data_IF_844816533303
#
_entry.id   IF_844816533303
#
_cell.length_a   1.000
_cell.length_b   1.000
_cell.length_c   1.000
_cell.angle_alpha   90.00
_cell.angle_beta   90.00
_cell.angle_gamma   90.00
#
_symmetry.space_group_name_H-M   'P 1'
#
loop_
_entity.id
_entity.type
_entity.pdbx_description
1 polymer ?
#
# COMPACT_ATOMS: atom_id res chain seq x y z
N UNK A 1 -40.90 23.09 23.29
CA UNK A 1 -40.11 23.22 24.27
C UNK A 1 -39.29 24.51 24.23
N UNK A 2 -38.62 25.18 25.29
CA UNK A 2 -38.20 26.58 25.49
C UNK A 2 -36.55 26.55 24.29
N UNK A 3 -36.55 27.62 23.53
CA UNK A 3 -35.48 27.58 22.85
C UNK A 3 -34.24 27.64 23.34
N UNK A 4 -34.63 27.90 24.54
CA UNK A 4 -33.05 27.59 25.08
C UNK A 4 -32.87 26.37 25.66
N UNK A 5 -33.40 25.20 25.81
CA UNK A 5 -33.19 24.27 25.67
C UNK A 5 -32.70 23.73 24.58
N UNK A 6 -33.41 23.89 23.65
CA UNK A 6 -32.85 23.25 22.38
C UNK A 6 -31.07 23.57 21.67
N UNK A 7 -30.70 24.58 22.70
CA UNK A 7 -29.74 24.98 21.94
C UNK A 7 -28.28 24.75 23.32
N UNK A 8 -29.00 24.57 24.40
CA UNK A 8 -28.63 23.85 25.80
C UNK A 8 -28.10 22.00 25.01
N UNK A 9 -29.13 21.44 24.79
CA UNK A 9 -28.88 20.31 24.13
C UNK A 9 -27.81 19.87 22.89
N UNK A 10 -28.03 21.16 21.90
CA UNK A 10 -27.09 21.08 21.05
C UNK A 10 -25.86 21.22 21.52
N UNK A 11 -25.14 22.05 22.04
CA UNK A 11 -24.29 22.24 22.67
C UNK A 11 -23.43 21.34 23.57
N UNK A 12 -24.15 21.27 24.44
CA UNK A 12 -24.03 19.22 24.86
C UNK A 12 -23.69 18.36 23.79
N UNK A 13 -24.21 17.99 22.98
CA UNK A 13 -24.19 17.00 21.99
C UNK A 13 -22.77 17.63 21.34
N UNK A 14 -22.44 18.94 20.74
CA UNK A 14 -21.62 19.31 19.93
C UNK A 14 -20.24 18.74 21.11
N UNK A 15 -20.15 19.32 22.57
CA UNK A 15 -19.64 19.16 23.50
C UNK A 15 -18.73 17.43 23.37
N UNK A 16 -19.77 16.49 23.30
CA UNK A 16 -19.85 15.13 23.76
C UNK A 16 -19.29 14.30 22.03
N UNK A 17 -18.73 15.07 21.16
CA UNK A 17 -18.42 14.79 20.01
C UNK A 17 -20.10 13.60 19.45
N UNK A 18 -20.74 13.28 20.03
CA UNK A 18 -21.68 12.74 19.38
C UNK A 18 -22.54 12.59 18.45
N UNK A 19 -22.22 12.22 17.64
CA UNK A 19 -22.93 12.34 15.97
C UNK A 19 -24.24 11.96 16.19
N UNK A 20 -24.71 11.18 17.03
CA UNK A 20 -26.11 10.76 16.70
C UNK A 20 -27.23 11.64 17.14
N UNK A 21 -26.69 12.26 18.72
CA UNK A 21 -26.87 13.52 19.22
C UNK A 21 -27.26 14.80 18.97
N UNK A 22 -26.01 14.53 18.28
CA UNK A 22 -25.81 16.07 16.80
C UNK A 22 -26.89 16.40 16.13
N UNK A 23 -27.27 15.23 15.62
CA UNK A 23 -27.99 14.75 14.52
C UNK A 23 -29.88 15.26 15.01
N UNK A 24 -29.93 14.04 15.79
CA UNK A 24 -31.08 14.38 16.71
C UNK A 24 -31.29 16.07 17.31
N UNK A 25 -30.64 16.23 17.84
CA UNK A 25 -30.51 17.49 18.41
C UNK A 25 -30.35 18.69 17.01
N UNK A 26 -29.89 18.98 16.05
CA UNK A 26 -29.93 19.53 14.95
C UNK A 26 -31.42 19.76 14.04
N UNK A 27 -31.70 18.23 14.00
CA UNK A 27 -33.21 18.02 13.99
C UNK A 27 -34.13 18.69 14.40
N UNK A 28 -33.80 18.90 15.58
CA UNK A 28 -35.16 19.39 16.52
C UNK A 28 -34.84 20.55 16.67
N UNK A 29 -34.03 21.46 16.44
CA UNK A 29 -33.80 22.91 16.03
C UNK A 29 -34.31 23.41 14.69
N UNK A 30 -34.33 22.59 13.73
CA UNK A 30 -34.70 23.00 12.51
C UNK A 30 -36.39 22.67 12.16
N UNK A 31 -36.83 22.03 13.21
CA UNK A 31 -38.43 22.17 13.44
C UNK A 31 -38.60 23.08 14.38
N UNK A 32 -38.44 23.27 15.19
CA UNK A 32 -38.18 24.91 15.67
C UNK A 32 -38.45 25.85 14.92
N UNK A 33 -37.62 26.22 13.77
CA UNK A 33 -37.18 27.41 12.95
C UNK A 33 -36.22 27.80 13.14
N UNK A 34 -35.20 27.57 13.85
CA UNK A 34 -33.83 27.69 14.34
C UNK A 34 -32.76 27.50 13.65
N UNK A 35 -33.24 26.48 12.45
CA UNK A 35 -32.01 26.17 11.39
C UNK A 35 -31.19 27.36 10.60
N UNK A 36 -31.59 28.41 10.79
CA UNK A 36 -30.64 28.98 10.35
C UNK A 36 -29.49 29.95 11.51
N UNK A 37 -29.83 29.89 12.82
CA UNK A 37 -28.84 30.00 13.91
C UNK A 37 -27.63 29.64 13.54
N UNK A 38 -26.75 30.15 14.71
CA UNK A 38 -25.07 30.10 14.37
C UNK A 38 -24.81 29.28 14.81
N UNK A 39 -25.19 28.56 15.90
CA UNK A 39 -24.98 27.29 16.54
C UNK A 39 -25.37 26.28 16.16
N UNK A 40 -26.99 26.63 14.92
CA UNK A 40 -27.32 25.18 14.40
C UNK A 40 -26.32 25.06 13.55
N UNK A 41 -25.70 26.18 12.24
CA UNK A 41 -24.92 25.64 11.23
C UNK A 41 -23.66 25.55 11.79
N UNK A 42 -22.74 25.89 13.02
CA UNK A 42 -21.66 25.52 13.66
C UNK A 42 -21.93 23.85 14.00
N UNK A 43 -23.25 23.61 14.66
CA UNK A 43 -23.05 22.21 15.04
C UNK A 43 -23.08 21.49 13.37
N UNK A 44 -23.68 21.91 13.26
CA UNK A 44 -23.58 20.82 11.27
C UNK A 44 -22.71 20.91 10.53
N UNK A 45 -21.41 21.91 11.19
CA UNK A 45 -20.26 21.83 10.18
C UNK A 45 -19.58 20.76 10.78
N UNK A 46 -19.91 20.68 11.92
CA UNK A 46 -18.84 19.53 12.78
C UNK A 46 -19.05 18.48 12.60
N UNK A 47 -20.51 18.24 12.46
CA UNK A 47 -21.09 16.75 12.31
C UNK A 47 -20.75 16.40 11.02
N UNK A 48 -21.01 17.25 9.75
CA UNK A 48 -20.59 16.64 8.28
C UNK A 48 -18.44 16.35 8.79
N UNK A 49 -18.14 17.06 9.89
CA UNK A 49 -16.53 16.34 10.23
C UNK A 49 -16.09 15.17 10.66
N UNK A 50 -17.23 14.94 11.70
CA UNK A 50 -16.97 13.80 12.37
C UNK A 50 -17.79 12.51 11.21
N UNK A 51 -18.59 12.74 10.83
CA UNK A 51 -19.03 11.97 9.21
C UNK A 51 -18.29 11.55 8.00
N UNK A 52 -17.34 12.77 7.73
CA UNK A 52 -16.25 12.34 6.81
C UNK A 52 -15.18 11.84 6.88
N UNK A 53 -14.83 12.07 8.60
CA UNK A 53 -13.70 11.55 9.28
C UNK A 53 -13.87 10.01 9.24
N UNK A 54 -15.15 9.67 9.86
CA UNK A 54 -15.66 8.33 10.08
C UNK A 54 -15.93 7.51 8.69
N UNK A 55 -16.35 8.04 6.97
CA UNK A 55 -16.03 7.71 6.13
C UNK A 55 -14.78 7.59 5.59
N UNK A 56 -14.04 8.30 5.39
CA UNK A 56 -12.63 8.36 5.40
C UNK A 56 -11.69 6.70 6.09
N UNK A 57 -12.13 6.73 7.24
CA UNK A 57 -11.74 6.06 7.96
C UNK A 57 -11.98 4.13 7.58
N UNK A 58 -13.17 4.10 7.79
CA UNK A 58 -13.96 2.94 7.10
C UNK A 58 -13.33 2.50 5.94
N UNK A 59 -13.46 3.68 4.86
CA UNK A 59 -13.18 3.17 3.72
C UNK A 59 -11.39 2.97 3.60
N UNK A 60 -10.44 3.53 4.36
CA UNK A 60 -8.95 3.24 4.10
C UNK A 60 -9.00 1.63 5.08
N UNK A 61 -9.83 1.43 5.80
CA UNK A 61 -9.87 -0.24 6.92
C UNK A 61 -10.96 -1.30 5.93
N UNK A 62 -11.30 -0.93 4.98
CA UNK A 62 -12.22 -1.78 3.99
C UNK A 62 -11.14 -1.68 3.20
N UNK A 63 -10.27 -0.81 2.63
CA UNK A 63 -9.01 -1.18 1.38
C UNK A 63 -9.72 -0.38 -0.01
N UNK A 64 -11.09 -0.01 0.28
CA UNK A 64 -11.84 0.69 -1.43
C UNK A 64 -10.88 1.93 -1.66
N UNK A 65 -10.00 1.73 -2.39
CA UNK A 65 -9.64 3.07 -3.03
C UNK A 65 -10.59 4.04 -3.41
N UNK A 66 -11.33 3.18 -4.30
CA UNK A 66 -12.62 4.50 -5.03
C UNK A 66 -13.22 5.05 -3.94
N UNK A 67 -13.31 4.50 -3.08
CA UNK A 67 -14.21 5.52 -1.90
C UNK A 67 -13.33 6.13 -1.20
N UNK A 68 -12.25 5.96 -1.09
CA UNK A 68 -11.03 6.73 -0.30
C UNK A 68 -11.18 8.19 -1.02
N UNK A 69 -11.21 8.13 -2.26
CA UNK A 69 -10.71 8.83 -3.48
C UNK A 69 -11.95 10.22 -3.25
N UNK A 70 -13.45 9.28 -3.46
CA UNK A 70 -14.17 9.71 -3.60
C UNK A 70 -14.74 10.40 -2.00
N UNK A 71 -14.24 10.04 -1.10
CA UNK A 71 -14.27 10.98 0.12
C UNK A 71 -13.40 11.70 0.26
N UNK A 72 -12.57 11.87 -0.21
CA UNK A 72 -11.49 13.23 -0.22
C UNK A 72 -11.77 14.20 -1.29
N UNK A 73 -12.65 13.76 -2.56
CA UNK A 73 -13.23 14.65 -3.06
C UNK A 73 -14.46 15.84 -2.59
N UNK A 74 -15.10 14.49 -1.69
CA UNK A 74 -16.20 15.21 -0.99
C UNK A 74 -15.98 16.21 -0.16
N UNK A 75 -14.81 15.66 0.81
CA UNK A 75 -14.39 16.24 1.87
C UNK A 75 -13.97 17.91 0.99
N UNK A 76 -13.12 18.11 -0.29
CA UNK A 76 -12.71 19.30 -0.53
C UNK A 76 -14.07 20.20 -1.34
N UNK A 77 -14.76 19.76 -1.63
CA UNK A 77 -16.38 20.24 -2.23
C UNK A 77 -17.63 20.68 -0.56
N UNK A 78 -17.17 20.16 -0.10
CA UNK A 78 -17.64 20.37 1.43
C UNK A 78 -16.93 21.69 2.46
N UNK A 79 -15.63 21.89 1.45
CA UNK A 79 -14.43 22.81 2.25
C UNK A 79 -14.28 22.51 3.78
N UNK A 80 -14.17 21.41 3.93
CA UNK A 80 -13.58 20.70 5.03
C UNK A 80 -11.73 20.43 5.17
N UNK A 81 -11.71 20.56 4.00
CA UNK A 81 -10.15 19.98 4.01
C UNK A 81 -8.75 20.49 4.72
N UNK A 82 -8.98 21.71 5.67
CA UNK A 82 -8.17 22.23 6.69
C UNK A 82 -8.04 21.23 7.99
N UNK A 83 -9.88 21.03 7.68
CA UNK A 83 -9.91 20.40 9.49
C UNK A 83 -9.87 19.06 9.66
N UNK A 84 -9.96 17.95 8.59
CA UNK A 84 -9.50 17.13 7.72
C UNK A 84 -7.79 16.58 7.21
N UNK A 85 -7.13 17.60 7.25
CA UNK A 85 -5.27 17.46 7.06
C UNK A 85 -4.89 16.23 7.19
N UNK A 86 -5.21 15.98 8.28
CA UNK A 86 -4.31 15.05 8.69
C UNK A 86 -5.17 13.32 7.87
N UNK A 87 -6.03 13.13 8.14
CA UNK A 87 -7.17 12.24 7.89
C UNK A 87 -7.06 11.91 6.24
N UNK A 88 -7.08 13.28 5.77
CA UNK A 88 -6.97 13.38 4.18
C UNK A 88 -5.53 13.01 3.35
N UNK A 89 -4.30 13.31 4.41
CA UNK A 89 -3.12 12.96 4.16
C UNK A 89 -2.53 11.56 4.08
N UNK A 90 -3.17 10.88 5.51
CA UNK A 90 -2.99 9.46 5.73
C UNK A 90 -3.53 8.09 4.65
N UNK A 91 -5.23 9.34 4.23
CA UNK A 91 -5.70 8.31 3.07
C UNK A 91 -4.97 8.12 1.95
N UNK A 92 -4.40 9.62 1.29
CA UNK A 92 -3.59 9.55 0.03
C UNK A 92 -2.41 8.74 0.13
N UNK A 93 -1.51 8.75 1.29
CA UNK A 93 -0.85 7.77 1.54
C UNK A 93 -0.76 6.40 1.61
N UNK A 94 -2.25 6.04 2.20
CA UNK A 94 -2.43 4.86 1.89
C UNK A 94 -2.96 4.23 0.65
N UNK A 95 -3.41 4.84 -0.43
CA UNK A 95 -3.45 4.72 -1.92
C UNK A 95 -2.31 5.02 -2.30
N UNK A 96 -1.65 5.74 -2.19
CA UNK A 96 -0.05 6.00 -3.34
C UNK A 96 0.47 4.71 -2.57
N UNK A 97 0.04 4.39 -1.60
CA UNK A 97 1.33 2.85 -0.97
C UNK A 97 0.72 1.47 -1.79
N UNK A 98 -0.59 1.69 -1.72
CA UNK A 98 -1.53 0.12 -2.90
C UNK A 98 -0.79 1.04 -4.18
N UNK A 99 -0.97 1.76 -4.76
CA UNK A 99 -0.92 2.25 -6.07
C UNK A 99 0.29 1.75 -6.10
N UNK A 100 1.56 1.85 -5.40
CA UNK A 100 3.31 1.46 -5.62
C UNK A 100 2.95 -0.18 -5.56
N UNK A 101 2.19 -0.63 -5.09
CA UNK A 101 2.29 -2.22 -4.66
C UNK A 101 1.47 -2.60 -6.32
N UNK A 102 0.27 -2.31 -6.88
CA UNK A 102 -0.24 -2.34 -7.80
C UNK A 102 0.39 -2.52 -9.09
N UNK A 103 0.78 -0.66 -8.65
CA UNK A 103 1.46 -0.79 -10.16
C UNK A 103 3.05 -1.43 -10.04
N UNK A 104 3.41 -2.12 -9.28
CA UNK A 104 4.45 -3.39 -9.49
C UNK A 104 3.39 -4.67 -10.09
N UNK A 105 2.36 -4.93 -9.91
CA UNK A 105 1.19 -6.12 -10.43
C UNK A 105 1.46 -6.55 -11.70
N UNK A 106 1.33 -5.38 -13.14
CA UNK A 106 1.64 -5.97 -14.37
C UNK A 106 2.56 -5.40 -15.29
N UNK A 107 3.45 -5.60 -14.74
CA UNK A 107 4.74 -5.92 -15.45
C UNK A 107 5.58 -7.07 -14.88
N UNK A 108 5.05 -8.11 -13.77
CA UNK A 108 5.26 -9.20 -13.68
C UNK A 108 4.42 -10.02 -14.75
N UNK A 109 6.18 -10.99 -15.89
CA UNK A 109 6.66 -11.25 -15.80
C UNK A 109 6.87 -11.39 -17.10
N UNK A 110 8.03 -10.35 -17.92
CA UNK A 110 8.65 -10.56 -18.73
C UNK A 110 10.57 -10.59 -18.03
N UNK A 111 11.52 -11.44 -17.76
CA UNK A 111 12.64 -11.17 -17.70
C UNK A 111 13.31 -10.96 -18.93
N UNK A 112 12.46 -9.95 -19.45
CA UNK A 112 13.04 -9.17 -21.01
C UNK A 112 14.47 -9.92 -21.30
N UNK A 113 14.78 -10.36 -22.92
CA UNK A 113 15.87 -10.58 -23.34
C UNK A 113 17.20 -9.48 -22.96
N UNK A 114 16.79 -8.28 -22.82
CA UNK A 114 17.80 -7.18 -22.46
C UNK A 114 18.27 -7.46 -20.91
N UNK A 115 16.82 -7.65 -19.80
CA UNK A 115 17.50 -8.12 -18.75
C UNK A 115 18.60 -8.84 -17.94
N UNK A 116 18.30 -10.36 -19.46
CA UNK A 116 18.81 -11.69 -18.85
C UNK A 116 20.26 -11.26 -19.80
N UNK A 117 20.30 -10.45 -20.50
CA UNK A 117 21.25 -10.30 -21.08
C UNK A 117 22.36 -9.26 -20.73
N UNK A 118 22.25 -8.67 -20.14
CA UNK A 118 22.47 -7.37 -18.83
C UNK A 118 22.88 -8.41 -17.55
N UNK A 119 22.48 -9.09 -16.84
CA UNK A 119 22.79 -10.52 -16.05
C UNK A 119 24.25 -11.52 -16.19
N UNK A 120 24.18 -12.14 -17.76
CA UNK A 120 25.08 -12.47 -18.37
C UNK A 120 26.49 -11.94 -18.74
N UNK A 121 25.91 -10.44 -19.08
CA UNK A 121 27.39 -9.52 -19.37
C UNK A 121 28.13 -9.38 -18.08
N UNK A 122 27.95 -9.69 -17.07
CA UNK A 122 28.58 -9.80 -15.48
C UNK A 122 29.31 -10.72 -15.65
N UNK A 123 31.01 -10.92 -16.00
CA UNK A 123 32.11 -11.77 -15.55
C UNK A 123 32.03 -11.91 -14.24
N UNK A 124 32.18 -10.31 -13.38
CA UNK A 124 32.11 -10.33 -12.02
C UNK A 124 31.18 -9.11 -11.50
N UNK A 125 29.91 -9.20 -10.96
CA UNK A 125 28.96 -8.95 -10.44
C UNK A 125 29.35 -7.84 -9.27
N UNK A 126 29.11 -6.74 -9.58
CA UNK A 126 28.80 -5.67 -8.12
C UNK A 126 27.68 -6.89 -7.36
N UNK A 127 28.49 -6.50 -5.49
CA UNK A 127 28.18 -7.35 -4.57
C UNK A 127 26.45 -7.19 -4.87
N UNK A 128 25.94 -6.25 -4.72
CA UNK A 128 24.57 -5.76 -4.79
C UNK A 128 23.67 -6.44 -5.45
N UNK A 129 24.20 -6.70 -7.26
CA UNK A 129 23.52 -7.56 -8.08
C UNK A 129 23.75 -9.19 -7.43
N UNK A 130 24.73 -9.64 -7.38
CA UNK A 130 24.79 -10.79 -6.83
C UNK A 130 24.12 -11.20 -5.85
N UNK A 131 23.84 -10.42 -4.67
CA UNK A 131 22.83 -10.64 -3.65
C UNK A 131 21.42 -10.64 -4.15
N UNK A 132 20.87 -9.92 -4.85
CA UNK A 132 19.61 -9.64 -5.35
C UNK A 132 19.51 -10.57 -6.40
N UNK A 133 20.11 -11.37 -7.16
CA UNK A 133 20.00 -12.77 -8.07
C UNK A 133 19.59 -13.37 -6.87
N UNK A 134 20.74 -13.79 -6.12
CA UNK A 134 20.68 -15.19 -4.85
C UNK A 134 19.34 -14.83 -4.52
N UNK A 135 19.21 -14.00 -3.76
CA UNK A 135 17.53 -13.93 -3.42
C UNK A 135 16.38 -14.68 -4.38
N UNK A 136 16.57 -13.83 -5.33
CA UNK A 136 15.44 -14.26 -6.03
C UNK A 136 15.13 -15.87 -6.66
N UNK A 137 16.49 -16.05 -6.97
CA UNK A 137 16.94 -17.71 -7.45
C UNK A 137 16.58 -18.65 -6.39
N UNK A 138 16.92 -18.29 -5.05
CA UNK A 138 16.52 -18.96 -3.69
C UNK A 138 15.07 -19.35 -3.71
N UNK A 139 13.92 -18.01 -3.85
CA UNK A 139 12.81 -18.37 -3.74
C UNK A 139 12.51 -19.05 -4.41
N UNK A 140 13.03 -19.33 -5.67
CA UNK A 140 12.40 -19.95 -7.41
C UNK A 140 12.96 -21.98 -6.73
N UNK A 141 13.96 -22.17 -5.86
CA UNK A 141 14.02 -23.10 -5.36
C UNK A 141 15.34 -23.91 -5.41
N UNK A 142 16.16 -22.77 -5.69
CA UNK A 142 17.95 -23.32 -5.94
C UNK A 142 18.55 -23.10 -4.34
N UNK A 143 19.07 -23.67 -4.13
CA UNK A 143 19.96 -24.05 -3.20
C UNK A 143 21.15 -23.11 -2.42
N UNK A 144 21.19 -22.21 -1.34
CA UNK A 144 22.17 -21.37 -0.97
C UNK A 144 23.85 -21.28 -1.67
N UNK A 145 24.19 -23.08 -1.26
CA UNK A 145 25.03 -22.90 -1.63
C UNK A 145 25.67 -23.13 -2.84
N UNK A 146 24.22 -23.53 -3.94
CA UNK A 146 24.86 -22.89 -5.53
C UNK A 146 24.78 -21.75 -6.16
N UNK A 147 23.83 -20.70 -5.17
CA UNK A 147 23.53 -19.05 -5.14
C UNK A 147 24.33 -18.02 -4.90
N UNK A 148 25.12 -19.06 -3.78
CA UNK A 148 26.41 -18.21 -3.45
C UNK A 148 27.95 -18.52 -4.37
N UNK A 149 27.88 -19.10 -5.53
CA UNK A 149 28.35 -19.15 -6.71
C UNK A 149 27.59 -18.43 -7.92
N UNK A 150 28.43 -17.30 -8.30
CA UNK A 150 28.18 -16.00 -9.08
C UNK A 150 27.86 -16.94 -10.57
N UNK A 151 28.70 -17.91 -11.14
CA UNK A 151 28.69 -19.16 -12.46
C UNK A 151 27.65 -19.46 -12.15
N UNK A 152 27.10 -20.26 -11.32
CA UNK A 152 25.82 -20.67 -11.18
C UNK A 152 24.98 -19.80 -11.30
N UNK A 153 24.79 -18.78 -9.98
CA UNK A 153 23.85 -17.95 -10.71
C UNK A 153 23.40 -17.59 -12.17
N UNK A 154 24.62 -17.29 -12.55
CA UNK A 154 24.34 -16.76 -14.06
C UNK A 154 23.96 -17.71 -15.30
N UNK A 155 24.32 -19.20 -14.84
CA UNK A 155 23.96 -20.18 -15.68
C UNK A 155 22.37 -20.53 -15.05
N UNK A 156 21.69 -20.66 -14.22
CA UNK A 156 20.65 -20.71 -13.91
C UNK A 156 19.54 -19.78 -14.51
N UNK A 157 20.17 -18.46 -14.55
CA UNK A 157 19.36 -17.13 -15.23
C UNK A 157 19.74 -17.39 -16.64
N UNK A 158 20.27 -18.39 -17.25
CA UNK A 158 20.44 -18.64 -18.72
C UNK A 158 19.75 -19.60 -19.56
N UNK A 159 19.23 -20.30 -18.62
CA UNK A 159 18.22 -21.92 -18.95
C UNK A 159 16.80 -21.22 -19.17
N UNK A 160 16.63 -22.38 -20.53
CA UNK A 160 15.78 -22.09 -21.11
C UNK A 160 14.84 -23.24 -21.45
N UNK A 161 13.21 -23.16 -22.40
CA UNK A 161 12.26 -24.28 -21.93
C UNK A 161 12.28 -24.35 -20.65
N UNK A 162 11.52 -26.01 -20.25
CA UNK A 162 10.79 -25.90 -18.80
C UNK A 162 11.65 -25.08 -17.89
N UNK A 163 13.16 -25.31 -17.54
CA UNK A 163 13.75 -24.70 -16.93
C UNK A 163 14.26 -23.50 -17.03
N UNK A 164 13.02 -22.57 -18.17
CA UNK A 164 13.74 -21.42 -18.12
C UNK A 164 13.19 -20.38 -16.93
N UNK A 165 13.75 -19.24 -16.61
CA UNK A 165 13.53 -18.85 -15.65
C UNK A 165 11.91 -17.97 -15.53
N UNK A 166 11.82 -17.12 -16.83
CA UNK A 166 10.78 -17.00 -17.43
C UNK A 166 9.35 -17.84 -16.58
N UNK A 167 9.27 -19.16 -17.25
CA UNK A 167 8.69 -20.48 -16.85
C UNK A 167 8.76 -20.55 -15.26
N UNK A 168 10.04 -20.59 -14.45
CA UNK A 168 10.08 -21.04 -13.31
C UNK A 168 8.89 -20.27 -12.58
N UNK A 169 9.15 -18.88 -13.13
CA UNK A 169 8.58 -17.72 -12.16
C UNK A 169 6.94 -17.94 -12.59
N UNK A 170 6.29 -18.08 -13.77
CA UNK A 170 4.95 -18.54 -14.37
C UNK A 170 4.21 -19.76 -13.81
N UNK A 171 5.45 -20.38 -13.22
CA UNK A 171 4.91 -21.65 -12.43
C UNK A 171 5.18 -21.82 -11.23
N UNK A 172 5.51 -20.58 -10.50
CA UNK A 172 5.75 -20.40 -9.37
C UNK A 172 4.84 -20.55 -8.21
N UNK A 173 5.01 -21.61 -7.31
CA UNK A 173 4.45 -21.95 -5.77
C UNK A 173 4.76 -21.39 -5.10
N UNK A 174 4.23 -19.98 -3.94
CA UNK A 174 4.65 -19.88 -2.59
C UNK A 174 4.43 -20.89 -1.10
N UNK A 175 3.69 -21.89 -1.84
CA UNK A 175 3.29 -22.37 -0.96
C UNK A 175 5.14 -23.87 -0.73
N UNK A 176 5.60 -23.34 -2.18
CA UNK A 176 6.82 -24.71 -2.09
C UNK A 176 8.02 -24.09 -2.02
N UNK A 177 7.66 -22.88 -1.33
CA UNK A 177 9.04 -22.06 -1.07
C UNK A 177 10.08 -22.88 0.21
N UNK A 178 11.02 -23.00 0.10
CA UNK A 178 12.18 -23.55 1.14
C UNK A 178 12.29 -22.69 2.40
N UNK A 179 12.10 -23.34 3.40
CA UNK A 179 12.17 -22.24 4.53
C UNK A 179 13.41 -21.04 4.77
N UNK A 180 14.61 -21.61 4.27
CA UNK A 180 16.20 -20.93 4.69
C UNK A 180 15.77 -19.94 3.29
N UNK A 181 15.20 -19.84 2.22
CA UNK A 181 15.16 -18.49 1.39
C UNK A 181 14.56 -17.38 1.71
N UNK A 182 13.40 -17.50 2.58
CA UNK A 182 13.02 -16.17 3.07
C UNK A 182 13.81 -15.26 3.94
N UNK A 183 14.17 -16.01 4.78
CA UNK A 183 15.54 -15.13 5.76
C UNK A 183 16.30 -14.19 5.15
N UNK A 184 16.93 -15.25 3.87
CA UNK A 184 18.45 -14.57 3.12
C UNK A 184 17.32 -13.19 2.37
N UNK A 185 16.05 -13.32 1.40
CA UNK A 185 15.66 -12.77 0.72
C UNK A 185 15.27 -12.03 1.55
N UNK A 186 14.94 -11.49 2.51
CA UNK A 186 14.02 -10.15 3.52
C UNK A 186 15.69 -9.50 3.87
N UNK A 187 16.77 -10.72 4.40
CA UNK A 187 17.58 -9.89 4.55
C UNK A 187 18.10 -8.61 3.75
N UNK A 188 18.33 -9.25 2.63
CA UNK A 188 18.36 -8.21 1.09
C UNK A 188 17.59 -7.07 1.09
N UNK A 189 16.07 -7.42 1.28
CA UNK A 189 15.10 -6.21 0.98
C UNK A 189 15.11 -5.18 2.34
N UNK A 190 15.53 -5.96 3.62
CA UNK A 190 16.13 -4.80 4.36
C UNK A 190 17.25 -3.85 4.34
N UNK A 191 17.97 -4.31 3.73
CA UNK A 191 19.73 -3.82 3.67
C UNK A 191 19.84 -2.89 2.75
N UNK A 192 19.05 -3.58 1.17
CA UNK A 192 19.40 -2.19 -0.12
C UNK A 192 17.57 -1.88 -0.24
N UNK A 193 17.80 -0.22 -0.75
CA UNK A 193 16.10 -0.12 -1.43
C UNK A 193 16.59 0.03 -2.76
N UNK A 194 15.40 0.20 -3.68
CA UNK A 194 14.79 0.09 -5.16
C UNK A 194 16.20 0.59 -5.65
N UNK A 195 16.14 1.99 -5.41
CA UNK A 195 17.25 3.11 -5.59
C UNK A 195 18.41 2.95 -6.12
N UNK A 196 19.02 2.37 -4.99
CA UNK A 196 20.62 1.41 -4.55
C UNK A 196 20.56 0.54 -5.60
N UNK A 197 19.68 -0.57 -5.91
CA UNK A 197 19.81 -1.41 -6.77
C UNK A 197 19.86 -0.93 -8.37
N UNK A 198 18.54 -0.21 -8.47
CA UNK A 198 18.25 0.08 -9.97
C UNK A 198 19.67 1.15 -10.22
N UNK A 199 20.34 1.90 -9.49
CA UNK A 199 21.17 2.81 -10.03
C UNK A 199 22.61 2.18 -10.31
N UNK A 200 22.29 0.95 -9.60
CA UNK A 200 23.69 0.05 -10.00
C UNK A 200 23.31 -1.04 -11.60
N UNK A 201 21.97 -1.51 -11.72
CA UNK A 201 21.81 -2.24 -12.41
C UNK A 201 20.19 -2.53 -12.99
N UNK A 202 19.67 -2.12 -14.09
CA UNK A 202 18.38 -1.94 -14.00
C UNK A 202 18.00 -3.37 -14.30
N UNK A 203 18.45 -4.63 -14.24
CA UNK A 203 18.26 -6.04 -15.08
C UNK A 203 18.19 -6.45 -13.15
N UNK A 204 18.79 -6.32 -12.11
CA UNK A 204 19.14 -6.69 -11.32
C UNK A 204 18.00 -5.50 -10.09
N UNK A 205 17.54 -4.57 -10.52
CA UNK A 205 16.35 -3.76 -10.23
C UNK A 205 14.55 -4.63 -10.36
N UNK A 206 15.03 -5.36 -11.59
CA UNK A 206 13.58 -6.12 -11.93
C UNK A 206 13.67 -7.48 -11.41
N UNK A 207 14.41 -8.24 -10.51
CA UNK A 207 14.75 -9.22 -9.46
C UNK A 207 14.36 -8.58 -8.32
N UNK A 208 14.86 -7.61 -7.83
CA UNK A 208 14.39 -6.66 -6.78
C UNK A 208 12.75 -7.00 -6.48
N UNK A 209 12.20 -5.97 -7.55
CA UNK A 209 10.89 -6.10 -7.56
C UNK A 209 10.15 -6.87 -7.49
N UNK A 210 10.20 -8.58 -7.69
CA UNK A 210 9.88 -9.39 -8.27
C UNK A 210 9.83 -10.02 -6.59
N UNK A 211 11.20 -10.11 -5.83
CA UNK A 211 11.22 -10.74 -4.57
C UNK A 211 10.83 -9.45 -3.66
N UNK A 212 10.55 -8.52 -4.01
CA UNK A 212 9.61 -7.38 -3.14
C UNK A 212 8.13 -8.07 -3.39
N UNK A 213 8.05 -8.30 -4.80
CA UNK A 213 6.07 -8.63 -4.64
C UNK A 213 6.47 -9.84 -3.97
N UNK A 214 7.17 -10.68 -3.99
CA UNK A 214 6.58 -12.11 -3.32
C UNK A 214 6.25 -11.67 -1.79
N UNK A 215 7.15 -11.22 -1.28
CA UNK A 215 6.80 -10.88 0.10
C UNK A 215 5.62 -10.07 0.79
N UNK A 216 5.29 -9.04 -0.37
CA UNK A 216 4.09 -8.14 -0.03
C UNK A 216 2.80 -9.02 -0.15
N UNK A 217 2.79 -10.24 -0.82
CA UNK A 217 1.56 -10.97 -1.59
C UNK A 217 1.36 -12.16 0.01
N UNK A 218 3.05 -12.92 -0.13
CA UNK A 218 3.06 -13.93 1.47
C UNK A 218 2.15 -13.17 2.85
N UNK A 219 2.73 -11.84 3.14
CA UNK A 219 2.01 -10.79 3.82
C UNK A 219 0.42 -10.77 4.42
N UNK A 220 -0.33 -10.45 3.04
CA UNK A 220 -1.20 -10.74 2.79
C UNK A 220 -2.14 -11.97 2.82
N UNK A 221 -1.43 -13.04 2.51
CA UNK A 221 -2.51 -14.52 2.65
C UNK A 221 -1.97 -15.03 4.09
N UNK A 222 -1.19 -14.55 5.10
CA UNK A 222 -1.09 -14.51 6.60
C UNK A 222 -1.67 -13.79 7.40
N UNK A 223 -2.68 -12.93 6.96
CA UNK A 223 -3.72 -12.19 8.07
C UNK A 223 -5.14 -12.75 7.51
#
# INVERSE_FOLDING_TARGET
MSSRLLVYKLNQAVSMKDATRMEAAIRECKEAGMGKEKDVRKAEKELQVIEMKSKLKRAMEERDDAAITEAISETERLGLSSKLRHDILAAKNSVSRRERTAQSKPSILDFGKSTISEIRSYDHPPRIVHRVIQAALMLLGESESDTSDWRKCRAFCCQTGDNGLNRKILNFDMTKVRPGAKPISKEILNKYRFSEVQAVSAGAATFYVWVSCFFNVYITWRK
#
